data_IF_468597676299
#
_entry.id   IF_468597676299
#
_cell.length_a   1.000
_cell.length_b   1.000
_cell.length_c   1.000
_cell.angle_alpha   90.00
_cell.angle_beta   90.00
_cell.angle_gamma   90.00
#
_symmetry.space_group_name_H-M   'P 1'
#
loop_
_entity.id
_entity.type
_entity.pdbx_description
1 polymer ?
#
# COMPACT_ATOMS: atom_id res chain seq x y z
N UNK A 1 -0.05 -23.44 18.44
CA UNK A 1 -1.54 -23.97 18.84
C UNK A 1 -2.45 -22.59 17.69
N UNK A 2 -3.14 -22.70 16.97
CA UNK A 2 -4.01 -21.79 15.90
C UNK A 2 -5.05 -21.25 16.65
N UNK A 3 -5.39 -20.08 16.41
CA UNK A 3 -7.06 -19.76 16.91
C UNK A 3 -7.76 -18.35 15.97
N UNK A 4 -8.88 -18.63 16.02
CA UNK A 4 -9.35 -17.39 14.59
C UNK A 4 -9.52 -15.85 15.04
N UNK A 5 -8.81 -15.46 13.79
CA UNK A 5 -8.63 -14.12 14.38
C UNK A 5 -9.49 -12.91 13.46
N UNK A 6 -10.44 -13.72 12.94
CA UNK A 6 -11.88 -12.72 12.37
C UNK A 6 -11.98 -13.09 10.31
N UNK A 7 -12.91 -13.02 10.18
CA UNK A 7 -13.48 -12.31 8.80
C UNK A 7 -13.47 -11.40 8.33
N UNK A 8 -12.61 -11.28 7.00
CA UNK A 8 -12.49 -9.90 6.22
C UNK A 8 -13.06 -10.50 4.69
N UNK A 9 -13.34 -9.34 4.12
CA UNK A 9 -13.10 -9.42 2.38
C UNK A 9 -11.89 -9.89 1.58
N UNK A 10 -11.38 -8.94 1.77
CA UNK A 10 -9.99 -8.89 0.99
C UNK A 10 -9.10 -8.63 2.20
N UNK A 11 -8.27 -9.76 2.09
CA UNK A 11 -6.61 -9.54 3.13
C UNK A 11 -5.71 -9.41 1.81
N UNK A 12 -4.73 -7.93 2.49
CA UNK A 12 -4.00 -7.62 1.14
C UNK A 12 -2.26 -8.14 1.95
N UNK A 13 -1.23 -8.33 1.53
CA UNK A 13 -0.08 -9.08 1.98
C UNK A 13 0.87 -8.26 1.75
N UNK A 14 1.65 -7.18 2.44
CA UNK A 14 2.35 -6.40 2.38
C UNK A 14 2.21 -5.14 2.20
N UNK A 15 2.23 -3.97 3.44
CA UNK A 15 2.06 -2.61 3.42
C UNK A 15 3.24 -1.22 2.78
N UNK A 16 3.74 -1.62 1.45
CA UNK A 16 4.26 -0.77 0.23
C UNK A 16 3.31 -0.27 -0.45
N UNK A 17 3.83 0.61 -1.39
CA UNK A 17 2.79 1.60 -2.00
C UNK A 17 1.85 0.47 -2.85
N UNK A 18 2.29 -0.42 -3.49
CA UNK A 18 0.47 -0.94 -4.39
C UNK A 18 0.16 -1.86 -2.96
N UNK A 19 0.12 -1.95 -2.20
CA UNK A 19 -0.82 -2.65 -0.88
C UNK A 19 -1.34 -2.09 -0.45
N UNK A 20 -0.56 -0.05 0.18
CA UNK A 20 -1.33 0.59 0.81
C UNK A 20 -2.44 0.95 -0.72
N UNK A 21 -2.70 1.32 -2.08
CA UNK A 21 -3.52 1.58 -2.51
C UNK A 21 -4.69 0.55 -2.69
N UNK A 22 -3.98 -0.96 -2.84
CA UNK A 22 -4.99 -2.24 -2.71
C UNK A 22 -5.97 -2.25 -1.71
N UNK A 23 -5.61 -2.08 -0.76
CA UNK A 23 -5.69 -1.99 0.59
C UNK A 23 -6.91 -0.84 1.11
N UNK A 24 -6.84 0.92 0.38
CA UNK A 24 -7.57 1.66 0.47
C UNK A 24 -8.39 1.68 -0.54
N UNK A 25 -8.30 1.00 -2.01
CA UNK A 25 -9.34 0.96 -2.90
C UNK A 25 -10.39 -0.06 -2.26
N UNK A 26 -9.90 -0.99 -1.42
CA UNK A 26 -10.86 -2.10 -0.97
C UNK A 26 -11.89 -1.69 -0.32
N UNK A 27 -11.04 -1.10 0.85
CA UNK A 27 -11.61 -0.89 2.14
C UNK A 27 -13.17 0.48 1.34
N UNK A 28 -12.81 1.60 0.58
CA UNK A 28 -13.29 2.39 -0.15
C UNK A 28 -14.29 1.91 -0.80
N UNK A 29 -14.47 0.75 -1.14
CA UNK A 29 -15.65 -0.02 -1.54
C UNK A 29 -16.47 -0.55 -1.12
N UNK A 30 -16.49 -0.15 0.55
CA UNK A 30 -17.19 -0.76 1.43
C UNK A 30 -16.87 -1.94 1.82
N UNK A 31 -15.58 -3.17 1.12
CA UNK A 31 -14.90 -4.11 1.94
C UNK A 31 -14.20 -4.72 2.91
N UNK A 32 -14.52 -5.00 3.95
CA UNK A 32 -13.91 -5.15 5.51
C UNK A 32 -12.82 -5.68 4.55
N UNK A 33 -11.82 -5.21 5.10
CA UNK A 33 -10.13 -4.94 4.89
C UNK A 33 -9.31 -5.45 5.83
N UNK A 34 -8.49 -6.37 5.66
CA UNK A 34 -7.27 -6.45 6.39
C UNK A 34 -5.56 -6.04 5.45
N UNK A 35 -4.93 -5.33 6.16
CA UNK A 35 -3.70 -5.47 5.21
C UNK A 35 -2.53 -5.66 6.35
N UNK A 36 -1.79 -6.90 5.99
CA UNK A 36 -0.82 -6.94 6.74
C UNK A 36 0.62 -6.98 6.36
N UNK A 37 1.64 -6.21 7.39
CA UNK A 37 2.86 -5.65 7.36
C UNK A 37 3.93 -6.53 8.78
N UNK A 38 5.07 -7.21 7.88
CA UNK A 38 5.95 -7.22 9.25
C UNK A 38 6.49 -6.61 10.41
N UNK A 39 6.69 -5.14 9.45
CA UNK A 39 6.91 -3.86 10.32
C UNK A 39 6.09 -2.54 10.40
N UNK A 40 5.11 -2.12 10.94
CA UNK A 40 4.44 -0.95 11.45
C UNK A 40 5.12 0.38 10.58
N UNK A 41 6.72 0.32 11.33
CA UNK A 41 6.92 1.31 10.76
C UNK A 41 7.90 1.59 9.66
N UNK A 42 7.42 0.65 8.81
CA UNK A 42 8.18 0.07 7.41
C UNK A 42 6.70 0.72 6.27
N UNK A 43 5.42 1.02 6.90
CA UNK A 43 4.85 1.14 6.04
C UNK A 43 4.82 2.53 4.61
N UNK A 44 4.85 2.65 3.61
CA UNK A 44 4.83 3.70 2.60
C UNK A 44 5.99 3.48 2.77
N UNK A 45 7.35 3.01 3.14
CA UNK A 45 8.57 3.21 3.02
C UNK A 45 9.04 3.56 1.82
N UNK A 46 9.96 4.43 1.43
CA UNK A 46 10.88 4.80 -0.21
C UNK A 46 12.24 4.64 0.83
N UNK A 47 12.53 3.02 0.56
CA UNK A 47 13.83 3.12 0.50
C UNK A 47 15.11 3.65 -0.08
N UNK A 48 14.89 3.59 -1.55
CA UNK A 48 15.83 4.35 -2.20
C UNK A 48 15.74 5.45 -1.94
N UNK A 49 15.29 6.35 -3.24
CA UNK A 49 15.05 8.08 -3.44
C UNK A 49 13.84 8.36 -2.50
N UNK A 50 14.13 9.10 -1.82
CA UNK A 50 12.81 10.05 -1.50
C UNK A 50 12.03 10.82 -1.97
N UNK A 51 11.51 10.20 -3.39
CA UNK A 51 11.07 10.76 -4.32
C UNK A 51 9.93 10.24 -4.98
N UNK A 52 8.73 10.86 -5.20
CA UNK A 52 7.51 10.41 -6.18
C UNK A 52 7.61 10.97 -7.53
N UNK A 53 7.31 10.08 -8.59
CA UNK A 53 7.30 10.71 -9.97
C UNK A 53 8.94 10.41 -10.81
N UNK A 54 8.73 11.09 -11.82
CA UNK A 54 10.22 10.92 -12.81
C UNK A 54 9.26 10.22 -13.74
N UNK A 55 10.48 10.05 -14.65
CA UNK A 55 10.22 9.59 -15.94
C UNK A 55 9.83 8.33 -15.96
N UNK A 56 8.88 7.89 -17.13
CA UNK A 56 7.71 6.80 -16.88
C UNK A 56 6.58 6.90 -15.55
N UNK A 57 7.02 6.65 -14.08
CA UNK A 57 6.82 6.79 -12.73
C UNK A 57 5.91 7.96 -12.25
N UNK A 58 5.92 9.23 -12.76
CA UNK A 58 4.83 10.35 -12.97
C UNK A 58 3.82 10.26 -14.02
N UNK A 59 3.54 9.37 -14.65
CA UNK A 59 2.63 9.17 -15.35
C UNK A 59 1.83 7.89 -14.65
N UNK A 60 2.03 7.24 -14.24
CA UNK A 60 1.56 5.89 -13.36
C UNK A 60 0.85 6.37 -11.95
N UNK A 61 1.55 7.40 -10.77
CA UNK A 61 1.13 8.35 -10.34
C UNK A 61 -0.40 8.93 -10.27
N UNK A 62 0.12 9.83 -11.75
CA UNK A 62 -1.21 10.59 -12.05
C UNK A 62 -2.32 9.37 -12.45
N UNK A 63 -2.41 8.65 -13.22
CA UNK A 63 -3.22 7.84 -13.43
C UNK A 63 -3.85 6.62 -12.20
N UNK A 64 -3.18 6.62 -11.00
CA UNK A 64 -3.51 6.17 -9.72
C UNK A 64 -4.54 7.36 -9.16
N UNK A 65 -3.80 8.43 -9.18
CA UNK A 65 -4.51 9.52 -8.46
C UNK A 65 -5.88 9.64 -8.81
N UNK A 66 -6.04 9.58 -10.52
CA UNK A 66 -7.01 10.03 -11.29
C UNK A 66 -8.14 8.87 -10.91
N UNK A 67 -7.47 7.77 -10.63
CA UNK A 67 -8.73 6.61 -9.87
C UNK A 67 -8.52 6.08 -8.69
N UNK A 68 -8.90 7.90 -7.86
CA UNK A 68 -8.55 8.02 -6.57
C UNK A 68 -7.95 8.04 -5.71
N UNK A 69 -6.01 6.88 -5.91
CA UNK A 69 -5.20 7.16 -5.11
C UNK A 69 -4.99 8.04 -3.96
N UNK A 70 -3.87 7.48 -3.56
CA UNK A 70 -3.47 8.30 -2.09
C UNK A 70 -2.18 8.47 -2.26
N UNK A 71 -1.18 7.95 -3.20
CA UNK A 71 0.35 8.08 -3.01
C UNK A 71 0.24 9.81 -3.50
N UNK A 72 -0.50 10.22 -4.90
CA UNK A 72 -0.06 11.89 -5.49
C UNK A 72 -0.13 12.77 -4.38
N UNK A 73 -1.56 12.62 -3.96
CA UNK A 73 -2.15 13.16 -2.84
C UNK A 73 -1.12 13.22 -1.44
N UNK A 74 -0.65 12.36 -0.64
CA UNK A 74 0.01 12.10 0.09
C UNK A 74 1.76 12.86 -0.58
N UNK A 75 2.33 12.97 -1.60
CA UNK A 75 3.43 13.22 -2.14
C UNK A 75 3.25 14.82 -1.99
N UNK A 76 2.05 15.40 -2.57
CA UNK A 76 1.78 16.49 -2.57
C UNK A 76 1.60 17.67 -0.81
N UNK A 77 1.43 16.91 -0.16
CA UNK A 77 1.39 17.14 1.33
C UNK A 77 2.61 16.83 1.82
N UNK A 78 3.40 16.07 1.25
CA UNK A 78 4.94 16.26 2.04
C UNK A 78 6.42 16.29 1.33
N UNK A 79 5.86 17.18 0.21
CA UNK A 79 7.02 18.16 -0.87
C UNK A 79 7.55 18.79 -0.20
N UNK A 80 8.87 18.24 -0.53
CA UNK A 80 9.90 19.49 -0.22
C UNK A 80 10.35 20.47 -1.47
N UNK A 81 10.21 19.89 -2.36
CA UNK A 81 10.90 20.58 -3.70
C UNK A 81 9.65 19.96 -5.06
N UNK A 82 9.35 20.43 -5.77
CA UNK A 82 9.30 19.88 -6.98
C UNK A 82 9.94 20.21 -8.22
N UNK A 83 10.14 19.17 -9.36
CA UNK A 83 11.18 19.58 -10.71
C UNK A 83 10.75 18.83 -11.87
N UNK A 84 10.31 19.87 -12.94
CA UNK A 84 10.19 19.08 -14.18
C UNK A 84 11.43 18.91 -14.28
N UNK A 85 11.20 17.59 -15.02
CA UNK A 85 12.46 16.90 -15.98
C UNK A 85 12.29 16.86 -17.06
N UNK A 86 13.27 16.29 -17.87
CA UNK A 86 13.39 16.65 -19.89
C UNK A 86 12.83 17.64 -20.35
N UNK A 87 13.15 18.61 -19.62
CA UNK A 87 12.45 20.36 -20.32
C UNK A 87 13.31 20.08 -21.85
N UNK A 88 14.53 20.01 -21.75
CA UNK A 88 14.88 20.03 -23.26
C UNK A 88 14.67 18.88 -24.27
N UNK A 89 13.73 18.23 -23.65
CA UNK A 89 13.44 17.35 -24.86
C UNK A 89 11.60 17.41 -24.91
N UNK A 90 11.24 16.68 -26.16
CA UNK A 90 10.25 17.12 -27.09
C UNK A 90 8.65 17.01 -24.99
N UNK A 91 7.62 17.06 -25.57
CA UNK A 91 6.15 17.54 -24.35
C UNK A 91 6.13 16.02 -23.73
N UNK A 92 6.40 15.15 -24.47
CA UNK A 92 5.59 13.48 -23.94
C UNK A 92 6.80 12.97 -23.29
N UNK A 93 7.83 13.54 -23.19
CA UNK A 93 8.59 12.60 -21.90
C UNK A 93 8.63 13.88 -20.68
N UNK A 94 8.50 14.99 -21.02
CA UNK A 94 8.29 15.96 -19.34
C UNK A 94 7.53 15.20 -18.44
N UNK A 95 8.42 15.35 -17.01
CA UNK A 95 8.06 14.31 -16.04
C UNK A 95 8.08 14.82 -14.72
N UNK A 96 7.17 15.39 -14.10
CA UNK A 96 7.32 15.93 -13.03
C UNK A 96 7.81 14.96 -11.80
N UNK A 97 8.96 15.00 -11.06
CA UNK A 97 9.25 14.40 -10.11
C UNK A 97 9.76 15.62 -8.63
N UNK A 98 8.79 14.93 -7.73
CA UNK A 98 8.73 15.76 -6.02
C UNK A 98 9.83 14.99 -5.45
N UNK A 99 10.60 15.92 -4.70
CA UNK A 99 11.21 15.45 -3.76
C UNK A 99 10.75 15.39 -2.40
N UNK A 100 10.54 14.65 -1.64
CA UNK A 100 9.37 14.00 -0.50
C UNK A 100 10.35 14.31 1.00
N UNK A 101 9.41 14.53 2.05
CA UNK A 101 9.91 14.27 3.16
C UNK A 101 9.63 12.62 3.48
N UNK A 102 10.70 11.79 3.88
CA UNK A 102 10.31 10.48 3.68
C UNK A 102 9.83 10.03 5.22
N UNK A 103 10.41 10.42 6.07
CA UNK A 103 9.37 10.50 7.36
C UNK A 103 8.18 11.10 7.55
N UNK A 104 7.68 12.48 6.86
CA UNK A 104 6.38 12.79 7.34
C UNK A 104 5.76 11.81 6.04
N UNK A 105 6.39 11.59 4.88
CA UNK A 105 5.22 10.78 4.34
C UNK A 105 4.52 9.13 4.98
N UNK A 106 5.72 8.65 5.28
CA UNK A 106 5.23 7.46 5.88
C UNK A 106 4.60 7.52 7.13
N UNK A 107 4.68 8.63 7.85
CA UNK A 107 3.75 8.87 9.02
C UNK A 107 2.45 9.29 8.38
N UNK A 108 1.97 9.57 7.68
CA UNK A 108 1.19 10.39 6.78
C UNK A 108 0.20 9.63 6.18
N UNK A 109 1.08 8.84 5.61
CA UNK A 109 0.69 7.33 4.97
C UNK A 109 0.10 6.12 5.59
N UNK A 110 0.35 5.78 6.67
CA UNK A 110 0.31 5.08 7.66
C UNK A 110 -1.12 5.48 8.50
N UNK A 111 -1.03 6.95 9.02
CA UNK A 111 -2.32 7.54 9.51
C UNK A 111 -3.25 7.63 8.40
N UNK A 112 -3.33 7.66 7.55
CA UNK A 112 -4.54 7.49 6.10
C UNK A 112 -5.27 6.06 6.64
N UNK A 113 -4.25 5.35 6.72
CA UNK A 113 -4.47 3.54 6.45
C UNK A 113 -5.58 3.46 7.98
N UNK A 114 -4.80 4.22 9.23
CA UNK A 114 -5.25 4.28 10.50
C UNK A 114 -7.22 4.93 10.45
N UNK A 115 -6.99 5.83 10.07
CA UNK A 115 -8.72 6.50 9.84
C UNK A 115 -9.45 5.77 8.66
N UNK A 116 -9.13 5.00 7.80
CA UNK A 116 -10.09 4.52 6.63
C UNK A 116 -10.83 3.57 7.35
N UNK A 117 -11.90 3.81 7.22
CA UNK A 117 -13.31 3.02 7.65
C UNK A 117 -12.91 1.75 6.63
N UNK A 118 -13.37 0.91 7.35
CA UNK A 118 -13.37 -0.76 7.01
C UNK A 118 -12.24 -1.62 6.66
N UNK A 119 -10.81 -0.41 7.25
CA UNK A 119 -9.64 -1.50 7.36
C UNK A 119 -8.91 -1.57 8.05
N UNK A 120 -8.25 -2.69 8.65
CA UNK A 120 -7.86 -2.81 9.86
C UNK A 120 -6.15 -3.79 9.32
N UNK A 121 -5.38 -2.51 10.09
CA UNK A 121 -3.75 -3.08 9.46
C UNK A 121 -3.50 -3.90 10.87
N UNK A 122 -2.51 -4.85 10.43
CA UNK A 122 -2.19 -5.53 11.45
C UNK A 122 -0.52 -5.98 11.15
N UNK A 123 0.55 -5.82 11.89
CA UNK A 123 1.72 -6.51 12.35
C UNK A 123 1.84 -7.90 12.52
N UNK A 124 1.85 -8.56 11.38
CA UNK A 124 1.94 -10.19 11.28
C UNK A 124 2.70 -10.43 10.12
N UNK A 125 3.37 -11.85 10.35
CA UNK A 125 4.32 -12.14 9.19
C UNK A 125 3.07 -13.44 8.31
N UNK A 126 2.40 -13.43 7.89
CA UNK A 126 1.82 -14.37 7.09
C UNK A 126 2.70 -15.44 6.29
N UNK A 127 2.13 -16.66 7.27
CA UNK A 127 3.42 -17.64 6.96
C UNK A 127 2.61 -19.15 5.74
N UNK A 128 1.36 -18.91 5.43
CA UNK A 128 0.56 -19.75 4.68
C UNK A 128 -0.32 -19.30 4.37
N UNK A 129 -1.55 -19.73 3.02
CA UNK A 129 -2.37 -18.98 2.61
C UNK A 129 -3.17 -20.21 1.69
N UNK A 130 -4.30 -20.68 2.24
CA UNK A 130 -4.61 -22.15 1.86
C UNK A 130 -6.52 -21.51 1.40
N UNK A 131 -6.26 -22.73 0.13
CA UNK A 131 -7.77 -22.60 0.13
C UNK A 131 -8.68 -22.92 0.69
N UNK A 132 -10.04 -23.17 1.40
CA UNK A 132 -11.13 -23.50 2.13
C UNK A 132 -12.26 -23.42 1.50
N UNK A 133 -13.12 -23.96 0.62
CA UNK A 133 -14.20 -23.80 -0.28
C UNK A 133 -14.49 -22.28 -0.92
N UNK A 134 -14.70 -21.02 -1.06
CA UNK A 134 -14.72 -20.49 -1.43
C UNK A 134 -14.26 -19.16 -0.90
N UNK A 135 -13.10 -19.26 0.33
CA UNK A 135 -12.51 -18.66 1.17
C UNK A 135 -10.76 -19.03 1.31
N UNK A 136 -9.88 -17.71 1.08
CA UNK A 136 -9.34 -18.68 1.65
C UNK A 136 -8.76 -18.53 2.98
N UNK A 137 -7.84 -19.40 3.98
CA UNK A 137 -7.30 -19.32 4.82
C UNK A 137 -5.92 -18.53 5.20
N UNK A 138 -5.80 -17.54 5.97
CA UNK A 138 -4.34 -16.86 5.81
C UNK A 138 -3.83 -17.11 7.42
N UNK A 139 -2.90 -17.96 7.58
CA UNK A 139 -2.22 -18.37 8.83
C UNK A 139 -0.81 -17.19 9.19
N UNK A 140 -0.53 -16.97 10.11
CA UNK A 140 -0.09 -16.02 10.67
C UNK A 140 1.96 -16.59 11.24
N UNK A 141 2.88 -16.37 11.30
CA UNK A 141 3.31 -17.05 12.19
C UNK A 141 2.98 -17.25 13.75
N UNK A 142 2.36 -16.59 14.14
CA UNK A 142 2.25 -16.23 15.90
C UNK A 142 0.64 -17.28 15.67
N UNK A 143 -0.08 -18.04 14.74
CA UNK A 143 -0.51 -18.94 14.59
C UNK A 143 -2.40 -18.61 14.74
N UNK A 144 -2.25 -17.12 14.76
CA UNK A 144 -3.75 -16.60 13.57
C UNK A 144 -4.27 -16.95 12.64
N UNK A 145 -5.39 -17.04 12.53
CA UNK A 145 -5.87 -17.44 11.29
C UNK A 145 -7.01 -16.62 10.94
N UNK A 146 -7.13 -16.15 9.52
CA UNK A 146 -7.45 -15.13 9.19
C UNK A 146 -8.26 -15.89 8.05
N UNK A 147 -9.84 -15.48 7.76
CA UNK A 147 -10.92 -15.77 6.71
C UNK A 147 -10.64 -14.95 5.82
N UNK A 148 -10.78 -14.95 4.34
CA UNK A 148 -11.21 -13.95 3.82
C UNK A 148 -11.71 -14.51 2.51
N UNK A 149 -12.20 -13.27 1.65
CA UNK A 149 -12.88 -13.82 0.24
C UNK A 149 -11.90 -13.61 -0.39
N UNK A 150 -11.17 -12.67 -0.87
CA UNK A 150 -10.03 -12.97 -2.00
C UNK A 150 -8.73 -12.08 -1.21
N UNK A 151 -7.77 -12.30 -1.64
CA UNK A 151 -6.05 -12.28 -0.92
C UNK A 151 -5.87 -11.41 -2.21
N UNK A 152 -4.85 -10.39 -1.65
CA UNK A 152 -4.13 -9.60 -2.78
C UNK A 152 -2.75 -10.04 -2.29
N UNK A 153 -1.52 -10.57 -3.09
CA UNK A 153 -0.11 -10.56 -2.49
C UNK A 153 0.63 -9.74 -3.17
N UNK A 154 1.31 -8.93 -2.63
CA UNK A 154 2.23 -7.86 -2.70
C UNK A 154 3.47 -7.38 -1.87
N UNK A 155 4.01 -8.42 -1.23
CA UNK A 155 4.88 -8.73 -0.23
C UNK A 155 5.93 -9.34 -1.33
N UNK A 156 6.98 -8.81 -1.19
CA UNK A 156 8.52 -8.86 -2.09
C UNK A 156 9.16 -10.27 -1.04
N UNK A 157 9.10 -10.24 0.07
CA UNK A 157 9.82 -10.90 0.97
C UNK A 157 9.78 -12.27 1.26
N UNK A 158 8.97 -12.68 0.43
CA UNK A 158 8.72 -14.24 1.11
C UNK A 158 7.85 -14.86 -0.53
N UNK A 159 8.89 -14.53 -1.67
CA UNK A 159 8.60 -14.84 -2.77
C UNK A 159 9.43 -15.76 -3.11
#
# INVERSE_FOLDING_TARGET
MSYDAGKYDVAVIGAGHAGIEAALASARLGCRTVIFTINMDAVGNCPCNPSIGGTAKGHLVREVDALGGEMGKTADECTLQSRMLNLGKGPAVHSLRAQIDRNKYARVMKHKLEQCENLVMRQAEVIDIERDGENWLLTTRLGAVYTCRAVVLLSLIHI
#
